data_IF_529379836008
#
_entry.id   IF_529379836008
#
_cell.length_a   1.000
_cell.length_b   1.000
_cell.length_c   1.000
_cell.angle_alpha   90.00
_cell.angle_beta   90.00
_cell.angle_gamma   90.00
#
_symmetry.space_group_name_H-M   'P 1'
#
loop_
_entity.id
_entity.type
_entity.pdbx_description
1 polymer ?
#
# COMPACT_ATOMS: atom_id res chain seq x y z
N UNK A 1 -17.13 38.46 -4.48
CA UNK A 1 -16.69 37.64 -3.27
C UNK A 1 -17.26 36.31 -3.10
N UNK A 2 -17.00 35.01 -3.46
CA UNK A 2 -17.81 33.91 -3.13
C UNK A 2 -16.92 33.47 -2.29
N UNK A 3 -16.79 33.43 -1.02
CA UNK A 3 -16.28 32.15 0.11
C UNK A 3 -16.83 31.09 -0.41
N UNK A 4 -15.80 30.32 -1.02
CA UNK A 4 -15.91 28.89 -1.08
C UNK A 4 -16.27 27.97 0.25
N UNK A 5 -17.19 28.21 1.05
CA UNK A 5 -17.50 26.98 2.18
C UNK A 5 -16.74 25.60 2.21
N UNK A 6 -15.43 25.33 2.41
CA UNK A 6 -14.60 24.08 2.65
C UNK A 6 -14.93 23.48 3.30
N UNK A 7 -16.11 23.39 4.27
CA UNK A 7 -16.50 22.61 5.11
C UNK A 7 -16.46 20.99 4.84
N UNK A 8 -15.86 19.96 4.50
CA UNK A 8 -16.09 18.46 4.69
C UNK A 8 -15.50 18.33 5.73
N UNK A 9 -17.03 17.83 6.21
CA UNK A 9 -17.00 16.97 7.70
C UNK A 9 -16.69 15.67 7.21
N UNK A 10 -15.15 15.63 7.56
CA UNK A 10 -15.14 14.01 7.29
C UNK A 10 -15.25 13.14 8.93
N UNK A 11 -16.21 12.45 8.11
CA UNK A 11 -17.00 11.42 9.46
C UNK A 11 -16.14 10.45 9.53
N UNK A 12 -15.16 10.72 11.01
CA UNK A 12 -14.30 10.09 12.02
C UNK A 12 -13.33 8.62 11.17
N UNK A 13 -12.28 8.73 11.85
CA UNK A 13 -11.68 7.42 11.70
C UNK A 13 -12.69 5.73 11.86
N UNK A 14 -12.72 4.94 11.29
CA UNK A 14 -13.44 3.81 11.03
C UNK A 14 -12.66 2.32 10.55
N UNK A 15 -12.70 1.02 11.37
CA UNK A 15 -12.57 0.35 10.37
C UNK A 15 -12.75 -0.50 9.13
N UNK A 16 -12.28 -0.49 8.18
CA UNK A 16 -13.25 -1.13 7.40
C UNK A 16 -12.80 -2.91 6.52
N UNK A 17 -13.93 -3.33 6.97
CA UNK A 17 -13.92 -4.86 6.50
C UNK A 17 -14.73 -4.96 5.55
N UNK A 18 -15.78 -4.29 4.86
CA UNK A 18 -16.22 -4.45 3.42
C UNK A 18 -15.23 -4.75 2.04
N UNK A 19 -15.16 -5.99 2.09
CA UNK A 19 -13.91 -5.86 0.58
C UNK A 19 -14.02 -5.16 -0.55
N UNK A 20 -15.58 -5.13 -0.79
CA UNK A 20 -16.15 -4.88 -2.08
C UNK A 20 -16.30 -3.04 -2.29
N UNK A 21 -16.55 -2.67 -1.22
CA UNK A 21 -16.21 -1.22 -0.74
C UNK A 21 -14.77 -0.93 -0.90
N UNK A 22 -13.88 -1.36 -0.26
CA UNK A 22 -12.51 -1.25 -0.60
C UNK A 22 -12.26 -1.20 -2.17
N UNK A 23 -12.61 -2.16 -2.83
CA UNK A 23 -12.50 -2.66 -3.96
C UNK A 23 -13.02 -1.42 -4.68
N UNK A 24 -13.96 -1.06 -4.51
CA UNK A 24 -14.72 -0.21 -5.22
C UNK A 24 -13.65 1.60 -5.47
N UNK A 25 -13.39 1.94 -3.98
CA UNK A 25 -12.72 2.78 -3.95
C UNK A 25 -11.31 2.70 -4.85
N UNK A 26 -10.84 1.90 -4.37
CA UNK A 26 -9.13 1.50 -5.11
C UNK A 26 -9.31 1.55 -6.31
N UNK A 27 -9.92 0.98 -6.94
CA UNK A 27 -9.80 0.95 -8.52
C UNK A 27 -10.31 2.54 -8.79
N UNK A 28 -10.76 3.42 -8.51
CA UNK A 28 -10.22 4.74 -8.87
C UNK A 28 -9.37 5.26 -9.71
N UNK A 29 -8.32 4.88 -8.51
CA UNK A 29 -6.70 5.43 -9.21
C UNK A 29 -6.03 3.69 -8.99
N UNK A 30 -6.12 2.65 -10.56
CA UNK A 30 -5.88 1.34 -9.67
C UNK A 30 -3.93 1.64 -10.38
N UNK A 31 -3.85 2.43 -10.67
CA UNK A 31 -1.65 2.10 -10.70
C UNK A 31 -1.45 2.87 -9.41
N UNK A 32 -2.11 3.79 -8.98
CA UNK A 32 -1.73 4.11 -7.17
C UNK A 32 -1.90 3.18 -6.10
N UNK A 33 -2.89 2.61 -6.24
CA UNK A 33 -3.66 1.40 -5.49
C UNK A 33 -3.53 -0.13 -5.54
N UNK A 34 -2.08 -0.45 -6.20
CA UNK A 34 -1.80 -1.50 -7.18
C UNK A 34 -1.38 -2.34 -6.06
N UNK A 35 -0.57 -2.15 -4.55
CA UNK A 35 -0.35 -2.72 -3.82
C UNK A 35 -1.43 -3.63 -2.85
N UNK A 36 -2.14 -2.02 -2.62
CA UNK A 36 -3.93 -2.35 -1.97
C UNK A 36 -4.64 -3.17 -2.69
N UNK A 37 -4.84 -3.10 -3.86
CA UNK A 37 -5.67 -4.09 -4.60
C UNK A 37 -5.18 -5.34 -4.86
N UNK A 38 -3.71 -6.19 -4.69
CA UNK A 38 -3.15 -7.06 -4.69
C UNK A 38 -3.52 -7.86 -3.03
N UNK A 39 -3.77 -6.94 -1.94
CA UNK A 39 -3.62 -7.03 -0.78
C UNK A 39 -5.30 -7.60 -0.30
N UNK A 40 -6.50 -7.34 -1.27
CA UNK A 40 -8.22 -7.82 -0.92
C UNK A 40 -7.58 -8.83 -1.24
N UNK A 41 -6.82 -9.72 -1.62
CA UNK A 41 -6.83 -11.07 -2.15
C UNK A 41 -6.65 -11.54 -0.94
N UNK A 42 -7.98 -12.42 -0.55
CA UNK A 42 -7.90 -13.52 0.81
C UNK A 42 -7.04 -14.17 1.24
N UNK A 43 -5.83 -14.48 0.18
CA UNK A 43 -4.57 -14.89 1.05
C UNK A 43 -3.71 -14.27 1.71
N UNK A 44 -3.98 -13.13 1.80
CA UNK A 44 -3.10 -11.59 2.38
C UNK A 44 -4.24 -11.71 3.84
N UNK A 45 -5.51 -11.81 3.07
CA UNK A 45 -6.42 -11.18 4.66
C UNK A 45 -5.54 -10.92 5.85
N UNK A 46 -5.11 -12.24 6.43
CA UNK A 46 -4.57 -12.36 7.82
C UNK A 46 -3.80 -11.36 8.18
N UNK A 47 -3.09 -10.49 6.93
CA UNK A 47 -1.83 -9.83 7.16
C UNK A 47 -2.74 -8.05 7.21
N UNK A 48 -3.62 -7.99 6.53
CA UNK A 48 -4.66 -7.06 6.41
C UNK A 48 -5.06 -6.37 7.32
N UNK A 49 -4.90 -4.91 7.76
CA UNK A 49 -5.74 -4.09 8.69
C UNK A 49 -6.13 -3.18 7.63
N UNK A 50 -7.70 -2.90 7.94
CA UNK A 50 -8.00 -1.26 6.77
C UNK A 50 -8.69 -0.57 7.42
N UNK A 51 -8.24 0.85 7.33
CA UNK A 51 -9.15 2.20 7.88
C UNK A 51 -9.71 2.66 7.01
N UNK A 52 -10.47 3.38 7.11
CA UNK A 52 -10.75 4.55 5.94
C UNK A 52 -11.32 5.92 6.36
N UNK A 53 -11.78 7.16 5.98
CA UNK A 53 -12.60 7.88 6.50
C UNK A 53 -13.98 7.84 5.47
N UNK A 54 -15.12 8.24 6.10
CA UNK A 54 -16.34 8.45 5.44
C UNK A 54 -17.11 10.14 5.13
N UNK A 55 -16.96 10.68 4.21
CA UNK A 55 -17.94 11.72 4.54
C UNK A 55 -19.02 11.75 5.02
N UNK A 56 -19.98 12.70 5.18
CA UNK A 56 -21.44 13.18 5.53
C UNK A 56 -22.34 12.05 4.74
N UNK A 57 -22.38 11.55 3.55
CA UNK A 57 -23.20 10.94 2.66
C UNK A 57 -23.08 9.11 3.31
N UNK A 58 -21.77 8.86 3.91
CA UNK A 58 -21.10 7.95 4.35
C UNK A 58 -19.98 7.05 3.22
N UNK A 59 -19.82 7.48 2.17
CA UNK A 59 -18.95 6.80 1.26
C UNK A 59 -17.55 7.39 1.55
N UNK A 60 -16.98 6.01 1.41
CA UNK A 60 -15.29 6.02 1.48
C UNK A 60 -15.01 7.08 0.85
N UNK A 61 -13.49 7.76 1.34
CA UNK A 61 -13.13 8.91 0.86
C UNK A 61 -11.63 8.83 1.06
N UNK A 62 -11.12 8.14 2.19
CA UNK A 62 -9.98 7.53 2.61
C UNK A 62 -9.43 6.20 2.87
N UNK A 63 -8.61 5.41 2.58
CA UNK A 63 -8.17 4.44 2.71
C UNK A 63 -6.79 4.50 3.62
N UNK A 64 -6.13 3.35 4.79
CA UNK A 64 -5.33 3.88 4.68
C UNK A 64 -4.96 1.78 5.50
N UNK A 65 -4.59 1.08 4.78
CA UNK A 65 -3.84 -0.38 5.15
C UNK A 65 -2.70 -0.73 5.73
N UNK A 66 -2.71 -0.86 6.63
CA UNK A 66 -2.08 -1.85 7.93
C UNK A 66 -1.60 -3.11 7.35
N UNK A 67 -0.54 -3.59 6.61
CA UNK A 67 -0.22 -4.71 6.22
C UNK A 67 1.08 -5.37 7.42
N UNK A 68 0.96 -6.16 7.66
CA UNK A 68 1.87 -6.83 9.07
C UNK A 68 2.02 -8.22 8.24
N UNK A 69 2.66 -8.73 7.00
CA UNK A 69 3.10 -9.96 6.49
C UNK A 69 4.48 -9.65 6.39
N UNK A 70 5.31 -8.78 6.59
CA UNK A 70 6.59 -8.33 6.32
C UNK A 70 7.13 -8.41 7.58
N UNK A 71 8.25 -8.66 7.32
CA UNK A 71 8.86 -8.55 9.25
C UNK A 71 9.38 -7.29 9.45
N UNK A 72 9.40 -6.33 8.42
CA UNK A 72 8.34 -4.69 8.90
C UNK A 72 7.26 -4.09 8.65
N UNK A 73 6.16 -4.05 9.38
CA UNK A 73 5.15 -3.76 9.22
C UNK A 73 5.09 -2.40 8.19
N UNK A 74 4.07 -2.19 7.30
CA UNK A 74 4.37 -1.27 6.18
C UNK A 74 2.59 -0.81 6.38
N UNK A 75 2.69 0.77 6.05
CA UNK A 75 1.39 1.43 6.13
C UNK A 75 1.04 1.81 4.87
N UNK A 76 -0.15 2.11 3.88
CA UNK A 76 0.02 2.53 2.90
C UNK A 76 -1.44 3.33 3.11
N UNK A 77 -1.32 4.88 2.82
CA UNK A 77 -2.16 5.64 2.27
C UNK A 77 -2.68 6.16 0.89
N UNK A 78 -4.16 6.21 1.30
CA UNK A 78 -4.85 6.43 -0.29
C UNK A 78 -5.96 7.79 0.49
N UNK A 79 -5.74 9.23 -0.46
CA UNK A 79 -7.52 9.88 -0.60
C UNK A 79 -5.98 11.41 -0.32
N UNK A 80 -7.23 12.67 -0.16
CA UNK A 80 -6.28 13.71 0.25
C UNK A 80 -5.58 13.88 1.48
N UNK A 81 -4.95 14.83 1.70
CA UNK A 81 -3.99 14.77 2.89
C UNK A 81 -4.85 15.28 3.97
N UNK A 82 -6.45 15.99 4.35
CA UNK A 82 -7.29 15.48 5.51
C UNK A 82 -7.27 15.01 6.28
N UNK A 83 -7.93 13.96 5.34
CA UNK A 83 -8.71 12.54 5.86
C UNK A 83 -7.12 11.35 6.19
N UNK A 84 -6.01 11.88 5.35
CA UNK A 84 -5.18 10.89 5.66
C UNK A 84 -4.39 11.33 7.44
N UNK A 85 -4.65 13.05 7.31
CA UNK A 85 -4.06 13.23 8.87
C UNK A 85 -4.86 12.38 9.84
N UNK A 86 -6.32 12.26 10.18
CA UNK A 86 -7.18 11.34 10.48
C UNK A 86 -6.70 9.96 10.57
N UNK A 87 -6.31 9.28 9.60
CA UNK A 87 -6.49 8.27 10.01
C UNK A 87 -4.82 7.65 10.33
N UNK A 88 -3.97 8.37 9.99
CA UNK A 88 -2.24 7.97 10.63
C UNK A 88 -2.14 8.51 11.94
N UNK A 89 -3.09 9.90 12.50
CA UNK A 89 -3.43 9.98 13.99
C UNK A 89 -3.95 8.90 14.99
N UNK A 90 -5.34 8.53 13.80
CA UNK A 90 -5.90 7.21 14.68
C UNK A 90 -5.42 6.19 14.57
N UNK A 91 -4.72 5.14 13.61
CA UNK A 91 -3.66 4.11 13.67
C UNK A 91 -2.39 4.11 14.64
N UNK A 92 -1.86 5.68 14.78
CA UNK A 92 -0.37 6.17 15.51
C UNK A 92 -0.22 5.23 16.74
N UNK A 93 -1.48 5.16 17.49
CA UNK A 93 -1.17 4.04 19.11
C UNK A 93 -1.07 2.69 18.65
N UNK A 94 -1.52 1.95 17.94
CA UNK A 94 -1.73 0.66 17.62
C UNK A 94 -0.22 0.41 16.15
N UNK A 95 0.72 1.37 15.93
CA UNK A 95 1.29 1.23 14.89
C UNK A 95 2.86 0.72 15.66
N UNK A 96 4.00 -0.44 15.50
CA UNK A 96 4.79 -1.09 16.16
C UNK A 96 5.82 0.30 16.10
N UNK A 97 6.59 -0.01 16.86
CA UNK A 97 8.42 1.24 16.51
C UNK A 97 8.58 1.47 15.55
N UNK A 98 9.04 0.46 14.64
CA UNK A 98 9.29 0.92 12.94
C UNK A 98 8.25 0.65 12.55
N UNK A 99 8.23 1.08 11.47
CA UNK A 99 6.85 0.94 9.96
C UNK A 99 7.52 1.52 8.77
N UNK A 100 7.56 0.76 7.77
CA UNK A 100 7.27 1.51 6.36
C UNK A 100 5.92 2.51 6.50
N UNK A 101 6.21 3.82 5.91
CA UNK A 101 4.94 4.22 5.12
C UNK A 101 5.16 5.10 3.85
N UNK A 102 4.17 4.39 2.72
CA UNK A 102 3.94 4.54 1.66
C UNK A 102 3.24 5.64 1.27
N UNK A 103 3.60 6.84 1.16
CA UNK A 103 3.04 7.80 1.34
C UNK A 103 3.51 8.84 -0.38
N UNK A 104 2.69 9.70 -0.55
CA UNK A 104 2.44 10.60 -1.93
C UNK A 104 3.88 11.47 -1.27
N UNK A 105 4.87 12.15 -2.34
CA UNK A 105 5.87 13.13 -2.09
C UNK A 105 4.93 14.45 -1.06
N UNK A 106 4.03 14.92 -1.44
CA UNK A 106 3.36 15.65 -0.98
C UNK A 106 2.52 15.61 0.22
N UNK A 107 2.44 14.88 0.73
CA UNK A 107 2.34 14.20 2.45
C UNK A 107 2.91 13.98 3.06
N UNK A 108 4.38 14.03 2.53
CA UNK A 108 5.73 13.74 3.66
C UNK A 108 6.33 14.64 4.83
N UNK A 109 5.74 15.82 4.84
CA UNK A 109 5.24 16.63 6.00
C UNK A 109 5.11 16.65 6.55
N UNK A 110 3.37 16.29 6.16
CA UNK A 110 2.06 16.09 7.47
C UNK A 110 2.61 15.03 7.70
N UNK A 111 2.99 13.50 7.51
CA UNK A 111 4.11 12.36 7.73
C UNK A 111 4.32 12.77 8.94
N UNK A 112 5.50 13.03 8.60
CA UNK A 112 6.63 14.02 9.84
C UNK A 112 6.30 13.99 10.73
N UNK A 113 5.35 15.11 10.60
CA UNK A 113 4.38 15.88 11.92
C UNK A 113 3.75 14.71 12.37
N UNK A 114 3.09 13.78 11.82
CA UNK A 114 2.28 12.94 12.68
C UNK A 114 2.98 11.78 13.45
N UNK A 115 3.62 11.41 12.52
CA UNK A 115 4.19 10.01 13.06
C UNK A 115 6.18 10.41 13.48
N UNK A 116 6.38 11.37 13.01
CA UNK A 116 8.04 11.61 13.79
C UNK A 116 8.62 11.71 12.87
N UNK A 117 10.09 12.14 12.86
CA UNK A 117 11.19 12.24 11.91
C UNK A 117 11.30 10.34 11.44
N UNK A 118 11.79 10.29 10.35
CA UNK A 118 11.97 8.63 9.76
C UNK A 118 13.42 8.77 8.25
N UNK A 119 14.09 7.19 8.07
CA UNK A 119 14.64 7.78 6.97
C UNK A 119 13.80 7.69 5.49
N UNK A 120 13.76 8.77 4.60
CA UNK A 120 13.31 8.94 3.41
C UNK A 120 13.67 7.70 2.69
N UNK A 121 13.15 7.17 1.60
CA UNK A 121 13.31 6.81 0.37
C UNK A 121 12.74 6.89 -0.61
N UNK A 122 13.34 7.84 -1.64
CA UNK A 122 11.87 7.82 -2.77
C UNK A 122 12.15 6.80 -4.12
N UNK A 123 10.86 6.18 -4.13
CA UNK A 123 10.56 5.30 -4.95
C UNK A 123 9.52 5.78 -6.62
N UNK A 124 10.09 5.24 -7.68
CA UNK A 124 8.84 5.52 -8.77
C UNK A 124 8.44 4.40 -8.57
N UNK A 125 6.62 4.48 -8.90
CA UNK A 125 5.89 2.94 -9.12
C UNK A 125 5.63 3.63 -10.75
N UNK A 126 5.49 2.30 -11.56
CA UNK A 126 5.27 2.21 -12.64
C UNK A 126 4.41 1.54 -13.05
N UNK A 127 3.93 1.98 -14.46
CA UNK A 127 2.32 1.22 -14.79
C UNK A 127 2.81 1.19 -16.23
N UNK A 128 2.32 -0.26 -16.96
CA UNK A 128 2.36 -0.42 -18.43
C UNK A 128 0.90 -0.68 -18.90
N UNK A 129 0.33 -0.17 -19.21
CA UNK A 129 -0.95 -0.02 -19.93
C UNK A 129 -1.02 -1.53 -20.99
N UNK A 130 -1.34 -2.97 -20.80
CA UNK A 130 -1.92 -4.12 -21.76
C UNK A 130 -1.75 -3.52 -23.22
N UNK A 131 -2.06 -2.54 -23.23
CA UNK A 131 -1.85 -2.24 -25.11
C UNK A 131 -0.32 -1.49 -25.68
N UNK A 132 0.31 -1.36 -24.48
CA UNK A 132 1.35 -0.96 -25.05
C UNK A 132 2.74 -1.49 -24.80
N UNK A 133 2.47 -2.93 -24.21
CA UNK A 133 3.22 -4.11 -23.93
C UNK A 133 3.42 -4.77 -25.19
N UNK A 134 4.80 -4.57 -25.40
CA UNK A 134 5.16 -5.23 -26.27
C UNK A 134 6.68 -7.04 -25.83
N UNK A 135 6.25 -7.99 -26.36
CA UNK A 135 6.64 -8.84 -25.76
C UNK A 135 8.69 -8.96 -26.58
N UNK A 136 9.41 -8.80 -25.80
CA UNK A 136 10.59 -8.88 -26.19
C UNK A 136 10.79 -10.18 -26.68
N UNK A 137 11.54 -10.12 -28.23
CA UNK A 137 12.58 -11.51 -28.59
C UNK A 137 12.84 -12.07 -27.54
N UNK A 138 12.94 -13.67 -27.74
CA UNK A 138 13.57 -14.44 -26.18
C UNK A 138 15.49 -13.57 -26.32
N UNK A 139 15.38 -13.17 -25.01
CA UNK A 139 16.79 -12.36 -24.78
C UNK A 139 18.08 -13.29 -24.37
N UNK A 140 18.74 -12.44 -24.14
CA UNK A 140 20.30 -13.39 -23.51
C UNK A 140 20.28 -14.68 -22.53
N UNK A 141 19.02 -14.21 -21.45
CA UNK A 141 18.93 -14.79 -20.40
C UNK A 141 17.67 -15.77 -20.23
N UNK A 142 17.93 -16.90 -19.59
CA UNK A 142 16.46 -17.68 -19.67
C UNK A 142 15.44 -17.39 -18.83
N UNK A 143 14.15 -17.08 -18.64
CA UNK A 143 13.23 -16.29 -17.75
C UNK A 143 12.41 -18.16 -17.14
N UNK A 144 12.30 -18.05 -16.31
CA UNK A 144 11.76 -19.14 -15.61
C UNK A 144 10.86 -18.93 -14.49
N UNK A 145 10.03 -20.10 -14.45
CA UNK A 145 8.37 -19.35 -13.01
C UNK A 145 9.67 -19.89 -11.71
N UNK A 146 9.52 -19.00 -10.81
CA UNK A 146 9.92 -18.89 -9.70
C UNK A 146 8.93 -19.75 -8.46
N UNK A 147 9.54 -21.28 -8.14
CA UNK A 147 8.69 -21.97 -7.22
C UNK A 147 9.51 -22.19 -6.19
N UNK A 148 9.10 -22.99 -4.72
CA UNK A 148 9.59 -22.88 -3.58
C UNK A 148 10.64 -23.21 -3.25
N UNK A 149 11.04 -24.13 -4.70
CA UNK A 149 13.03 -24.54 -4.31
C UNK A 149 13.19 -23.61 -4.65
N UNK A 150 13.38 -22.40 -5.00
CA UNK A 150 14.23 -21.24 -5.41
C UNK A 150 14.01 -20.54 -3.82
N UNK A 151 13.87 -20.59 -2.92
CA UNK A 151 13.75 -20.05 -1.97
C UNK A 151 15.16 -19.19 -1.19
N UNK A 152 16.00 -20.31 -1.40
CA UNK A 152 17.52 -20.28 -0.80
C UNK A 152 17.81 -19.66 -1.72
N UNK A 153 17.48 -19.22 -2.99
CA UNK A 153 18.09 -18.67 -3.82
C UNK A 153 17.58 -17.43 -4.26
N UNK A 154 16.86 -16.94 -3.66
CA UNK A 154 15.98 -16.16 -3.59
C UNK A 154 17.00 -14.97 -2.41
N UNK A 155 16.19 -15.47 -1.19
CA UNK A 155 16.80 -15.06 -0.24
C UNK A 155 18.38 -14.75 -0.02
N UNK A 156 19.16 -15.57 -0.88
CA UNK A 156 20.98 -14.98 -0.99
C UNK A 156 20.57 -13.95 -2.16
N UNK A 157 20.00 -13.86 -3.27
CA UNK A 157 19.65 -12.62 -3.70
C UNK A 157 19.19 -11.03 -2.92
N UNK A 158 18.44 -11.82 -2.13
CA UNK A 158 17.86 -10.02 -1.32
C UNK A 158 18.96 -9.81 -0.17
N UNK A 159 19.35 -11.12 0.24
CA UNK A 159 20.59 -10.35 1.30
C UNK A 159 21.46 -9.50 0.48
N UNK A 160 21.82 -9.00 -0.41
CA UNK A 160 22.68 -7.98 -0.67
C UNK A 160 21.57 -6.54 -1.18
N UNK A 161 20.35 -6.53 -0.87
CA UNK A 161 18.95 -5.56 -0.93
C UNK A 161 18.86 -5.67 0.10
N UNK A 162 18.98 -4.84 1.11
CA UNK A 162 18.30 -5.02 2.66
C UNK A 162 16.93 -4.57 2.85
N UNK A 163 16.87 -3.66 1.98
CA UNK A 163 15.23 -3.00 1.89
C UNK A 163 14.40 -3.63 0.40
N UNK A 164 14.50 -4.88 0.91
CA UNK A 164 13.47 -5.78 -0.36
C UNK A 164 12.64 -5.77 0.63
N UNK A 165 11.14 -6.35 -0.20
CA UNK A 165 9.51 -6.97 0.66
C UNK A 165 9.50 -8.02 0.39
N UNK A 166 10.26 -9.35 0.09
CA UNK A 166 10.51 -10.67 -0.27
C UNK A 166 9.93 -11.71 1.09
N UNK A 167 9.39 -11.93 1.62
CA UNK A 167 9.24 -12.82 2.53
C UNK A 167 8.70 -14.53 1.67
N UNK A 168 9.38 -15.39 2.12
CA UNK A 168 9.14 -16.60 1.51
C UNK A 168 7.87 -17.33 1.46
N UNK A 169 6.75 -16.89 2.44
CA UNK A 169 5.71 -17.16 2.56
C UNK A 169 4.51 -16.62 1.38
N UNK A 170 5.18 -15.64 0.89
CA UNK A 170 4.76 -15.07 -1.09
C UNK A 170 4.88 -15.70 -1.86
N UNK A 171 5.91 -17.36 -1.73
CA UNK A 171 5.55 -18.13 -2.82
C UNK A 171 4.90 -19.28 -2.79
N UNK A 172 4.39 -19.32 -1.79
CA UNK A 172 2.81 -20.32 -1.37
C UNK A 172 2.35 -19.71 -1.86
N UNK A 173 1.76 -18.43 -1.85
CA UNK A 173 0.62 -17.47 -2.35
C UNK A 173 0.28 -17.85 -3.80
N UNK A 174 1.39 -18.20 -4.75
CA UNK A 174 1.31 -18.14 -6.02
C UNK A 174 1.05 -17.01 -6.81
N UNK A 175 1.44 -15.48 -5.95
CA UNK A 175 1.06 -14.31 -6.68
C UNK A 175 2.82 -13.80 -6.81
N UNK A 176 3.80 -14.32 -6.25
CA UNK A 176 5.01 -14.00 -6.41
C UNK A 176 5.60 -14.15 -7.77
N UNK A 177 6.05 -13.18 -8.57
CA UNK A 177 6.63 -13.72 -9.83
C UNK A 177 7.67 -12.72 -10.61
#
# INVERSE_FOLDING_TARGET
KRQVNMGADSTGFVRVEDSDELQQFLVQDSLLAAYQLGDLDPRYAPYCTWFGCRDSTGVLTHVLLLYTGLSQPSVLVLGPEQGLRVLLEGVKPILPSAVYVHVLPVHEAMVREVLGSGNLKRMVRMGLQRRAFRRQPEGRYRVEEITHADTAALMGLYRAYPDHFFEPYQLETGLYC
#
